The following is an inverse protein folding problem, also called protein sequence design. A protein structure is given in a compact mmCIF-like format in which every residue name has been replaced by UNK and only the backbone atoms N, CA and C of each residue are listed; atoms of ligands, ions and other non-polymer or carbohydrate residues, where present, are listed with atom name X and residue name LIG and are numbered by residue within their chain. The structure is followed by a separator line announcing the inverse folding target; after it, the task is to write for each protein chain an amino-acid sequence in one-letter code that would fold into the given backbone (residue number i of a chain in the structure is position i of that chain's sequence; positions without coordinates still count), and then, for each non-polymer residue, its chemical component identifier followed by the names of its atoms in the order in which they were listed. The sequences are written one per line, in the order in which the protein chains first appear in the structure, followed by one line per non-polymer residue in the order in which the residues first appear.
data_IF_758836843972
#
_entry.id   IF_758836843972
#
_cell.length_a   1.000
_cell.length_b   1.000
_cell.length_c   1.000
_cell.angle_alpha   90.00
_cell.angle_beta   90.00
_cell.angle_gamma   90.00
#
_symmetry.space_group_name_H-M   'P 1'
#
loop_
_entity.id
_entity.type
_entity.pdbx_description
1 polymer ?
#
# COMPACT_ATOMS: atom_id res chain seq x y z
N UNK A 1 0.87 9.71 49.58
CA UNK A 1 1.04 8.61 48.43
C UNK A 1 0.52 8.91 46.93
N UNK A 2 1.90 8.86 45.97
CA UNK A 2 1.89 8.76 45.07
C UNK A 2 1.49 7.93 44.53
N UNK A 3 0.05 7.94 43.52
CA UNK A 3 0.49 6.92 42.20
C UNK A 3 0.07 7.98 41.08
N UNK A 4 1.08 8.22 40.28
CA UNK A 4 0.74 8.83 39.04
C UNK A 4 0.99 7.71 37.81
N UNK A 5 -0.52 7.67 37.20
CA UNK A 5 -0.66 6.74 36.20
C UNK A 5 -0.12 7.58 34.92
N UNK A 6 0.74 8.00 35.00
CA UNK A 6 1.62 8.20 33.13
C UNK A 6 0.27 7.01 32.27
N UNK A 7 -0.37 8.06 31.59
CA UNK A 7 -0.60 7.15 30.27
C UNK A 7 0.09 7.67 29.37
N UNK A 8 0.57 6.05 28.83
CA UNK A 8 1.61 5.96 27.91
C UNK A 8 1.28 6.97 26.37
N UNK A 9 1.70 8.03 26.08
CA UNK A 9 1.41 8.96 25.57
C UNK A 9 0.56 8.00 24.35
N UNK A 10 -0.97 8.61 23.37
CA UNK A 10 -1.00 8.82 22.11
C UNK A 10 0.16 8.83 21.46
N UNK A 11 0.95 7.97 20.32
CA UNK A 11 1.71 8.59 19.51
C UNK A 11 0.49 8.89 18.39
N UNK A 12 0.69 10.32 18.29
CA UNK A 12 0.30 10.62 17.37
C UNK A 12 0.31 10.53 16.36
N UNK A 13 -0.02 9.83 15.36
CA UNK A 13 -0.13 9.48 14.50
C UNK A 13 -0.01 10.38 13.17
N UNK A 14 1.03 11.37 12.74
CA UNK A 14 1.38 12.12 11.60
C UNK A 14 0.13 11.61 10.75
N UNK A 15 -0.21 12.48 9.96
CA UNK A 15 -0.76 12.03 8.22
C UNK A 15 -0.38 12.43 7.37
N UNK A 16 -0.67 12.13 6.63
CA UNK A 16 0.34 12.42 5.34
C UNK A 16 0.40 13.64 4.90
N UNK A 17 -1.01 14.75 5.06
CA UNK A 17 -0.92 16.30 4.88
C UNK A 17 0.54 16.79 6.01
N UNK A 18 0.21 16.33 7.02
CA UNK A 18 1.30 16.60 7.78
C UNK A 18 2.82 16.77 7.54
N UNK A 19 2.81 15.40 7.30
CA UNK A 19 4.45 14.74 6.79
C UNK A 19 4.32 15.19 5.49
N UNK A 20 3.75 15.97 4.84
CA UNK A 20 4.34 16.44 3.44
C UNK A 20 4.77 18.17 3.55
N UNK A 21 3.98 18.40 4.94
CA UNK A 21 4.07 20.06 5.09
C UNK A 21 5.45 19.93 5.91
N UNK A 22 5.95 19.06 6.86
CA UNK A 22 6.92 18.74 7.63
C UNK A 22 8.52 18.47 6.81
N UNK A 23 7.85 17.95 5.65
CA UNK A 23 9.22 17.02 4.85
C UNK A 23 8.46 17.83 3.21
N UNK A 24 9.43 17.73 2.29
CA UNK A 24 9.32 18.11 0.85
C UNK A 24 8.52 17.08 0.63
N UNK A 25 7.11 17.24 -0.27
CA UNK A 25 6.73 16.75 -1.21
C UNK A 25 7.27 16.08 -2.64
N UNK A 26 8.17 14.88 -2.04
CA UNK A 26 8.82 14.48 -2.97
C UNK A 26 8.42 12.74 -3.03
N UNK A 27 8.23 11.68 -3.91
CA UNK A 27 7.87 11.01 -4.22
C UNK A 27 8.62 9.38 -3.07
N UNK A 28 9.73 10.05 -2.52
CA UNK A 28 9.94 8.80 -1.60
C UNK A 28 9.79 9.32 -0.33
N UNK A 29 8.94 11.00 0.30
CA UNK A 29 8.84 11.16 1.23
C UNK A 29 7.61 10.32 1.47
N UNK A 30 6.62 10.30 0.47
CA UNK A 30 5.15 9.49 0.06
C UNK A 30 5.24 7.77 0.15
N UNK A 31 6.38 6.98 -0.48
CA UNK A 31 6.43 6.09 -0.28
C UNK A 31 6.87 5.26 1.35
N UNK A 32 7.60 6.28 2.03
CA UNK A 32 8.30 6.10 3.03
C UNK A 32 7.09 5.99 4.42
N UNK A 33 6.27 7.11 3.88
CA UNK A 33 4.81 7.34 4.99
C UNK A 33 4.04 5.84 4.45
N UNK A 34 3.55 5.54 3.39
CA UNK A 34 3.05 4.51 3.21
C UNK A 34 3.45 3.31 3.40
N UNK A 35 4.88 3.24 3.03
CA UNK A 35 5.30 1.82 4.00
C UNK A 35 5.39 2.13 5.17
N UNK A 36 5.72 3.00 6.28
CA UNK A 36 5.39 2.72 7.64
C UNK A 36 3.92 2.53 8.11
N UNK A 37 2.51 2.78 7.49
CA UNK A 37 1.25 2.59 7.51
C UNK A 37 0.98 1.09 7.28
N UNK A 38 1.58 0.67 6.25
CA UNK A 38 1.68 -0.62 5.76
C UNK A 38 2.58 -1.57 6.65
N UNK A 39 3.91 -1.74 6.74
CA UNK A 39 3.98 -1.99 8.04
C UNK A 39 3.80 -2.03 9.95
N UNK A 40 3.01 -1.08 9.95
CA UNK A 40 1.75 -1.30 10.69
C UNK A 40 0.74 -2.14 11.04
N UNK A 41 -0.15 -1.95 9.93
CA UNK A 41 -1.44 -2.70 9.92
C UNK A 41 -1.55 -3.57 9.46
N UNK A 42 -0.62 -4.16 8.15
CA UNK A 42 -0.98 -5.06 7.26
C UNK A 42 -1.38 -6.68 8.43
N UNK A 43 -0.61 -7.13 9.25
CA UNK A 43 -1.18 -8.07 9.80
C UNK A 43 -2.37 -7.85 10.75
N UNK A 44 -2.56 -6.39 11.35
CA UNK A 44 -4.07 -6.13 11.94
C UNK A 44 -5.19 -6.15 10.87
N UNK A 45 -4.93 -5.60 9.76
CA UNK A 45 -5.70 -6.10 9.01
C UNK A 45 -6.39 -7.91 8.15
N UNK A 46 -5.34 -8.39 8.35
CA UNK A 46 -5.44 -9.62 8.18
C UNK A 46 -6.16 -10.19 9.32
N UNK A 47 -5.81 -9.86 10.66
CA UNK A 47 -6.52 -10.40 12.14
C UNK A 47 -8.18 -10.44 11.83
N UNK A 48 -8.18 -9.30 11.56
CA UNK A 48 -9.43 -8.12 11.60
C UNK A 48 -10.52 -9.02 11.10
N UNK A 49 -9.94 -9.12 9.93
CA UNK A 49 -10.91 -9.82 8.82
C UNK A 49 -11.04 -11.30 8.20
N UNK A 50 -9.94 -11.84 9.09
CA UNK A 50 -9.49 -13.47 8.90
C UNK A 50 -10.81 -14.44 8.33
N UNK A 51 -11.57 -14.18 9.35
CA UNK A 51 -12.87 -15.12 8.86
C UNK A 51 -13.76 -15.07 7.35
N UNK A 52 -13.64 -13.76 6.82
CA UNK A 52 -14.06 -13.35 5.99
C UNK A 52 -13.11 -13.51 4.60
N UNK A 53 -12.09 -13.28 4.77
CA UNK A 53 -10.95 -13.33 3.84
C UNK A 53 -11.02 -15.02 4.07
N UNK A 54 -10.79 -16.27 4.36
CA UNK A 54 -11.18 -17.16 4.43
C UNK A 54 -12.23 -17.87 3.83
N UNK A 55 -13.24 -17.41 3.94
CA UNK A 55 -14.10 -17.45 3.46
C UNK A 55 -14.45 -17.47 1.99
N UNK A 56 -13.78 -15.84 1.66
CA UNK A 56 -13.79 -15.40 0.36
C UNK A 56 -12.39 -16.80 -0.74
N UNK A 57 -11.55 -16.71 0.31
CA UNK A 57 -10.59 -18.03 -0.64
C UNK A 57 -10.96 -19.09 -0.23
N UNK A 58 -11.74 -20.03 0.20
CA UNK A 58 -12.37 -21.17 -0.42
C UNK A 58 -13.52 -21.25 -1.56
N UNK A 59 -14.05 -20.27 -1.85
CA UNK A 59 -15.00 -20.09 -3.47
C UNK A 59 -13.87 -19.28 -4.27
N UNK A 60 -13.01 -18.21 -4.01
CA UNK A 60 -12.07 -17.70 -5.07
C UNK A 60 -10.76 -17.50 -4.70
N UNK A 61 -9.59 -17.75 -4.36
CA UNK A 61 -8.68 -17.31 -4.03
C UNK A 61 -8.04 -16.40 -4.61
N UNK A 62 -8.20 -15.81 -5.62
CA UNK A 62 -7.74 -14.19 -6.33
C UNK A 62 -8.58 -13.70 -5.80
N UNK A 63 -9.94 -13.54 -5.50
CA UNK A 63 -10.63 -12.25 -4.59
C UNK A 63 -10.40 -11.68 -3.62
N UNK A 64 -9.66 -13.03 -2.76
CA UNK A 64 -9.63 -12.73 -1.45
C UNK A 64 -7.99 -11.69 -1.13
N UNK A 65 -7.38 -11.69 -2.36
CA UNK A 65 -6.22 -10.51 -2.21
C UNK A 65 -6.28 -9.35 -2.92
N UNK A 66 -7.60 -9.30 -3.95
CA UNK A 66 -8.13 -8.40 -3.97
C UNK A 66 -8.81 -7.78 -3.05
N UNK A 67 -9.92 -8.41 -2.61
CA UNK A 67 -10.11 -7.89 -0.87
C UNK A 67 -9.17 -7.61 -0.06
N UNK A 68 -8.54 -8.06 0.47
CA UNK A 68 -7.48 -7.54 1.81
C UNK A 68 -6.64 -6.37 1.03
N UNK A 69 -6.14 -6.36 -0.20
CA UNK A 69 -5.51 -5.10 -0.82
C UNK A 69 -6.55 -3.82 -0.56
N UNK A 70 -7.86 -3.94 -0.94
CA UNK A 70 -9.18 -3.12 -0.84
C UNK A 70 -8.74 -2.41 0.72
N UNK A 71 -9.07 -3.60 1.61
CA UNK A 71 -9.05 -3.19 3.00
C UNK A 71 -7.91 -2.58 3.97
N UNK A 72 -7.11 -2.99 3.06
CA UNK A 72 -4.97 -2.39 3.77
C UNK A 72 -5.15 -0.96 2.86
N UNK A 73 -5.60 -0.44 1.78
CA UNK A 73 -5.27 0.81 1.11
C UNK A 73 -6.59 1.82 1.05
N UNK A 74 -7.32 1.57 1.42
CA UNK A 74 -8.40 2.41 1.44
C UNK A 74 -8.24 3.45 2.26
N UNK A 75 -7.84 3.57 3.97
CA UNK A 75 -7.41 4.80 4.72
C UNK A 75 -6.43 5.39 3.82
N UNK A 76 -5.36 4.70 3.60
CA UNK A 76 -4.03 5.38 2.43
C UNK A 76 -4.55 6.21 1.36
N UNK A 77 -5.75 5.77 0.40
CA UNK A 77 -6.45 6.11 -0.75
C UNK A 77 -7.13 7.57 -0.12
N UNK A 78 -7.67 7.69 1.15
CA UNK A 78 -8.60 8.34 1.56
C UNK A 78 -7.53 9.76 1.69
N UNK A 79 -6.43 9.50 2.48
CA UNK A 79 -5.68 10.60 2.92
C UNK A 79 -4.95 10.97 1.56
N UNK A 80 -4.13 10.05 0.34
CA UNK A 80 -3.84 10.75 -0.49
C UNK A 80 -4.77 11.47 -1.17
N UNK A 81 -5.69 11.23 -1.08
CA UNK A 81 -6.72 12.45 -1.73
C UNK A 81 -6.99 13.27 -0.70
N UNK A 82 -6.72 13.69 0.38
CA UNK A 82 -6.91 15.34 1.72
C UNK A 82 -5.95 15.84 1.34
N UNK A 83 -4.73 14.93 0.45
CA UNK A 83 -3.17 15.76 0.76
C UNK A 83 -3.33 16.84 -0.79
N UNK A 84 -4.36 16.32 -1.42
CA UNK A 84 -4.48 16.99 -2.89
C UNK A 84 -3.86 16.10 -3.69
N UNK A 85 -3.56 14.88 -3.61
CA UNK A 85 -2.60 14.54 -4.92
C UNK A 85 -3.84 13.36 -5.75
N UNK A 86 -3.72 13.04 -6.70
CA UNK A 86 -4.72 11.54 -7.45
C UNK A 86 -3.62 10.92 -8.19
N UNK A 87 -3.77 9.86 -8.48
CA UNK A 87 -3.42 8.47 -8.65
C UNK A 87 -3.80 7.73 -10.30
N UNK A 88 -2.60 7.61 -10.83
CA UNK A 88 -2.84 6.91 -12.26
C UNK A 88 -2.21 5.31 -12.30
N UNK A 89 -3.12 4.48 -12.89
CA UNK A 89 -3.92 4.02 -12.40
C UNK A 89 -3.99 4.60 -10.85
N UNK A 90 -5.41 4.65 -10.58
CA UNK A 90 -5.82 4.92 -8.66
C UNK A 90 -5.09 4.02 -8.03
N UNK A 91 -4.86 4.69 -6.91
CA UNK A 91 -3.80 3.48 -5.82
C UNK A 91 -4.80 2.59 -5.40
N UNK A 92 -4.05 1.23 -5.01
CA UNK A 92 -2.54 1.22 -5.30
C UNK A 92 -2.36 0.63 -6.49
N UNK A 93 -3.02 0.76 -7.17
CA UNK A 93 -3.18 0.13 -9.21
C UNK A 93 -3.90 -0.65 -9.71
N UNK A 94 -4.05 -1.31 -10.51
CA UNK A 94 -5.07 -2.08 -10.99
C UNK A 94 -4.35 -3.40 -11.73
N UNK A 95 -5.50 -4.46 -11.69
CA UNK A 95 -4.82 -5.88 -12.01
C UNK A 95 -4.44 -5.67 -13.13
N UNK A 96 -5.29 -5.28 -14.46
CA UNK A 96 -4.61 -5.19 -15.57
C UNK A 96 -3.34 -4.79 -15.96
N UNK A 97 -3.03 -3.67 -15.04
CA UNK A 97 -1.76 -2.83 -15.30
C UNK A 97 -1.05 -3.23 -13.72
N UNK A 98 -0.52 -4.77 -13.66
CA UNK A 98 -0.16 -4.95 -13.01
C UNK A 98 0.58 -6.75 -13.35
N UNK A 99 1.95 -6.75 -12.88
CA UNK A 99 2.49 -8.06 -13.23
C UNK A 99 2.74 -8.68 -12.10
N UNK A 100 2.30 -10.01 -12.24
CA UNK A 100 2.78 -11.34 -11.12
C UNK A 100 4.05 -12.26 -11.65
N UNK A 101 5.34 -12.21 -11.49
CA UNK A 101 6.37 -13.40 -11.98
C UNK A 101 7.29 -13.37 -10.71
N UNK A 102 7.59 -12.78 -9.89
CA UNK A 102 8.46 -12.68 -8.95
C UNK A 102 8.13 -13.96 -8.09
N UNK A 103 9.34 -14.63 -7.08
CA UNK A 103 9.11 -15.62 -6.39
C UNK A 103 8.47 -17.02 -6.45
N UNK A 104 8.13 -18.20 -5.31
CA UNK A 104 7.65 -18.99 -5.26
C UNK A 104 5.91 -18.86 -5.42
N UNK A 105 5.51 -20.38 -5.65
CA UNK A 105 3.74 -20.01 -4.91
C UNK A 105 3.26 -19.60 -3.73
N UNK A 106 4.16 -20.17 -2.98
CA UNK A 106 4.06 -19.48 -1.39
C UNK A 106 4.29 -18.63 -0.67
N UNK A 107 5.05 -17.56 -1.94
CA UNK A 107 5.64 -16.40 -1.79
C UNK A 107 5.23 -15.87 -3.26
N UNK A 108 4.50 -15.56 -4.31
CA UNK A 108 4.24 -15.10 -5.19
C UNK A 108 4.25 -13.38 -4.85
N UNK A 109 4.86 -12.78 -5.88
CA UNK A 109 4.91 -11.23 -5.89
C UNK A 109 4.31 -10.71 -7.22
N UNK A 110 3.16 -10.05 -6.16
CA UNK A 110 2.68 -9.22 -7.52
C UNK A 110 2.68 -7.93 -7.43
N UNK A 111 3.46 -7.05 -8.57
CA UNK A 111 3.83 -5.48 -8.30
C UNK A 111 2.41 -4.70 -8.96
N UNK A 112 2.01 -3.69 -8.56
CA UNK A 112 1.83 -2.53 -8.83
C UNK A 112 1.69 -1.33 -8.82
N UNK A 113 1.14 -0.59 -9.91
CA UNK A 113 1.89 0.96 -9.34
C UNK A 113 0.98 2.09 -9.80
N UNK A 114 1.15 3.48 -9.33
CA UNK A 114 0.42 4.39 -9.44
C UNK A 114 1.51 5.43 -9.83
N UNK A 115 1.30 6.71 -10.91
CA UNK A 115 1.75 7.65 -10.87
C UNK A 115 1.15 9.17 -9.87
N UNK A 116 1.79 9.65 -9.11
CA UNK A 116 1.45 10.78 -8.44
C UNK A 116 1.34 11.76 -9.14
N UNK A 117 0.00 12.76 -8.95
CA UNK A 117 -0.17 13.88 -9.39
C UNK A 117 -0.45 14.79 -8.53
N UNK A 118 -0.11 16.18 -8.35
CA UNK A 118 -0.96 17.28 -7.29
C UNK A 118 -2.02 17.76 -7.98
N UNK A 119 -2.68 18.49 -7.61
CA UNK A 119 -4.12 18.88 -8.11
C UNK A 119 -3.70 20.18 -8.93
N UNK A 120 -2.38 20.47 -9.39
CA UNK A 120 -1.78 21.50 -10.53
C UNK A 120 -1.41 20.63 -11.50
N UNK A 121 -1.63 19.75 -11.46
CA UNK A 121 -1.04 18.44 -12.43
C UNK A 121 0.78 18.13 -12.06
N UNK A 122 1.53 18.83 -11.72
CA UNK A 122 2.49 18.43 -11.23
C UNK A 122 2.58 16.88 -10.84
N UNK A 123 3.47 16.61 -11.97
CA UNK A 123 3.87 14.59 -11.61
C UNK A 123 4.98 14.74 -10.50
N UNK A 124 4.71 14.16 -9.63
CA UNK A 124 5.60 13.70 -8.70
C UNK A 124 6.40 12.69 -8.83
N UNK A 125 6.06 11.60 -9.23
CA UNK A 125 6.50 10.16 -9.75
C UNK A 125 5.89 9.17 -9.63
N UNK A 126 6.70 8.04 -9.32
CA UNK A 126 5.67 6.83 -9.03
C UNK A 126 5.57 6.14 -8.26
N UNK A 127 5.09 5.47 -7.57
CA UNK A 127 4.66 4.96 -6.35
C UNK A 127 4.52 3.15 -6.92
N UNK A 128 5.71 2.10 -6.65
CA UNK A 128 4.97 1.05 -6.68
C UNK A 128 5.35 0.20 -5.51
N UNK A 129 4.31 -0.51 -5.60
CA UNK A 129 3.64 -1.70 -4.78
C UNK A 129 3.88 -3.28 -5.03
N UNK A 130 5.05 -3.58 -4.30
CA UNK A 130 5.36 -5.57 -4.42
C UNK A 130 4.25 -5.71 -3.45
N UNK A 131 3.13 -6.57 -3.89
CA UNK A 131 2.09 -7.65 -2.65
C UNK A 131 2.29 -8.76 -3.01
N UNK A 132 2.37 -9.69 -1.78
CA UNK A 132 3.23 -11.31 -1.50
C UNK A 132 2.26 -11.70 -1.35
N UNK A 133 1.55 -12.49 -1.79
CA UNK A 133 0.82 -14.11 -2.14
C UNK A 133 0.77 -15.00 -1.66
N UNK A 134 0.28 -15.90 -1.28
CA UNK A 134 0.33 -17.41 -1.17
C UNK A 134 -0.80 -18.22 -2.08
N UNK A 135 -0.07 -18.69 -3.17
CA UNK A 135 -1.09 -19.43 -4.14
C UNK A 135 -1.69 -20.83 -3.42
N UNK A 136 -1.21 -21.35 -2.88
CA UNK A 136 -0.97 -23.20 -1.95
C UNK A 136 -2.37 -22.78 -0.26
N UNK A 137 -2.24 -21.69 -0.11
CA UNK A 137 -3.05 -21.39 0.75
C UNK A 137 -3.33 -20.00 1.30
N UNK A 138 -4.25 -19.59 2.12
CA UNK A 138 -5.02 -18.34 2.29
C UNK A 138 -3.76 -17.85 3.34
N UNK A 139 -3.00 -16.79 3.01
CA UNK A 139 -1.41 -16.38 4.04
C UNK A 139 -0.78 -14.90 3.03
N UNK A 140 -0.43 -14.33 3.78
CA UNK A 140 0.18 -12.65 3.42
C UNK A 140 1.38 -13.04 3.86
N UNK A 141 2.39 -13.66 3.23
CA UNK A 141 3.76 -13.89 3.86
C UNK A 141 4.71 -12.84 4.27
N UNK A 142 3.97 -11.69 4.20
CA UNK A 142 5.16 -10.64 4.64
C UNK A 142 4.82 -9.32 3.99
N UNK A 143 4.29 -8.35 5.16
CA UNK A 143 4.09 -7.04 4.59
C UNK A 143 4.72 -6.23 3.25
N UNK A 144 3.76 -5.69 2.08
CA UNK A 144 3.62 -5.00 0.94
C UNK A 144 5.24 -4.02 1.10
N UNK A 145 5.49 -3.89 -0.11
CA UNK A 145 7.02 -3.18 -0.36
C UNK A 145 6.70 -1.88 -1.06
N UNK A 146 7.13 -0.79 -0.55
CA UNK A 146 6.24 0.66 -1.40
C UNK A 146 8.39 1.13 -1.47
N UNK A 147 7.92 1.15 -3.11
CA UNK A 147 9.07 1.91 -4.05
C UNK A 147 8.79 3.32 -4.28
N UNK A 148 9.41 4.18 -4.59
CA UNK A 148 10.01 5.22 -5.35
C UNK A 148 10.29 5.12 -6.42
N UNK A 149 9.93 5.87 -7.69
CA UNK A 149 10.96 5.97 -8.68
C UNK A 149 10.18 7.38 -9.42
N UNK A 150 11.18 8.24 -10.11
CA UNK A 150 10.90 9.09 -10.53
C UNK A 150 10.32 8.88 -12.31
N UNK A 151 10.14 7.38 -12.86
CA UNK A 151 9.99 7.52 -14.00
C UNK A 151 7.91 7.41 -13.96
N UNK A 152 7.50 8.21 -14.56
CA UNK A 152 6.21 8.50 -14.85
C UNK A 152 5.66 7.57 -15.87
N UNK A 153 6.04 7.25 -16.72
CA UNK A 153 5.36 6.27 -18.71
C UNK A 153 5.06 5.27 -17.74
N UNK A 154 3.74 4.96 -18.05
CA UNK A 154 3.42 3.76 -17.73
C UNK A 154 3.97 2.46 -18.60
N UNK A 155 4.61 2.71 -19.71
CA UNK A 155 5.17 1.46 -20.88
C UNK A 155 6.55 1.52 -19.78
N UNK A 156 6.94 2.53 -19.67
CA UNK A 156 8.54 2.58 -19.22
C UNK A 156 8.27 1.57 -17.68
N UNK A 157 7.66 2.13 -16.51
CA UNK A 157 7.34 0.91 -15.88
C UNK A 157 6.80 -0.57 -15.89
N UNK A 158 6.07 -0.58 -16.68
CA UNK A 158 6.06 -2.26 -16.97
C UNK A 158 6.93 -2.73 -17.00
N UNK A 159 7.55 -2.18 -18.42
CA UNK A 159 9.34 -3.21 -18.85
C UNK A 159 10.14 -2.91 -17.74
N UNK A 160 10.19 -2.32 -16.69
CA UNK A 160 10.81 -2.32 -15.49
C UNK A 160 10.43 -3.21 -14.46
N UNK A 161 9.28 -3.24 -14.49
CA UNK A 161 8.71 -4.83 -13.65
C UNK A 161 7.83 -5.70 -14.11
N UNK A 162 8.95 -5.95 -15.60
CA UNK A 162 8.78 -7.30 -16.29
C UNK A 162 9.95 -8.09 -15.56
#
# INVERSE_FOLDING_TARGET
MYSNSHREGDKETTTLVETMSLKERMIETIATYVQQYVDAHWQEVVEQHRSALEAIFARAAEQVYARYSQELFQPLSAELKQAGLTCDPGFPGTIPFSREQWGPQEERERRFWCVLCQENEDILGTLLICYFHDHTQFRIPRSPLMLASEQTNHIVIALMVE
#
